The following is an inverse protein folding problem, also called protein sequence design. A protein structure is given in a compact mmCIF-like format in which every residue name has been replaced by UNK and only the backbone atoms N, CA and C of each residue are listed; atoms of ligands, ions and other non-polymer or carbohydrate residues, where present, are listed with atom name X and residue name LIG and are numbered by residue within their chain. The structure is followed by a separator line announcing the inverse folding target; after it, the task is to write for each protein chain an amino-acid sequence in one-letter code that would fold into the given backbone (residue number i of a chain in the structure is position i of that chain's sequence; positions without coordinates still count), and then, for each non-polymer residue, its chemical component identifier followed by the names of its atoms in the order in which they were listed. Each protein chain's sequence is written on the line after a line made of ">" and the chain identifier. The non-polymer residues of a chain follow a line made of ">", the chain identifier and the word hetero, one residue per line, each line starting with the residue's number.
data_IF_289868815751
#
_entry.id   IF_289868815751
#
_cell.length_a   1.000
_cell.length_b   1.000
_cell.length_c   1.000
_cell.angle_alpha   90.00
_cell.angle_beta   90.00
_cell.angle_gamma   90.00
#
_symmetry.space_group_name_H-M   'P 1'
#
loop_
_entity.id
_entity.type
_entity.pdbx_description
1 polymer ?
#
# COMPACT_ATOMS: atom_id res chain seq x y z
N UNK A 1 -13.15 -7.34 -8.13
CA UNK A 1 -14.36 -6.70 -6.88
C UNK A 1 -13.68 -6.00 -5.29
N UNK A 2 -14.09 -4.89 -5.49
CA UNK A 2 -12.89 -4.19 -4.13
C UNK A 2 -13.59 -4.75 -2.78
N UNK A 3 -12.62 -5.06 -2.37
CA UNK A 3 -13.18 -5.34 -1.16
C UNK A 3 -13.94 -4.10 -0.26
N UNK A 4 -15.35 -4.93 0.16
CA UNK A 4 -15.94 -3.93 0.25
C UNK A 4 -15.89 -2.47 1.38
N UNK A 5 -16.21 -1.37 0.85
CA UNK A 5 -16.02 0.18 1.19
C UNK A 5 -16.12 0.12 2.93
N UNK A 6 -15.36 -0.17 3.93
CA UNK A 6 -14.76 0.06 4.80
C UNK A 6 -15.17 1.44 5.14
N UNK A 7 -16.23 1.85 5.98
CA UNK A 7 -16.87 3.44 6.01
C UNK A 7 -15.68 4.03 5.79
N UNK A 8 -15.32 4.70 4.48
CA UNK A 8 -14.20 5.43 4.36
C UNK A 8 -14.58 7.17 5.04
N UNK A 9 -14.25 7.70 5.96
CA UNK A 9 -14.40 8.98 6.35
C UNK A 9 -13.84 9.99 5.67
N UNK A 10 -12.55 10.29 4.81
CA UNK A 10 -11.99 10.33 4.18
C UNK A 10 -12.24 10.38 2.10
N UNK A 11 -12.37 11.05 1.76
CA UNK A 11 -12.90 10.82 0.29
C UNK A 11 -11.75 10.92 -0.34
N UNK A 12 -11.11 9.42 -0.89
CA UNK A 12 -9.72 9.28 -1.38
C UNK A 12 -10.42 8.44 -2.84
N UNK A 13 -11.57 9.00 -3.43
CA UNK A 13 -11.70 8.85 -4.78
C UNK A 13 -11.23 9.59 -5.83
N UNK A 14 -10.92 10.95 -5.38
CA UNK A 14 -10.05 11.51 -7.21
C UNK A 14 -8.37 10.63 -6.67
N UNK A 15 -7.50 10.28 -6.24
CA UNK A 15 -6.53 9.58 -6.28
C UNK A 15 -6.27 8.45 -6.95
N UNK A 16 -5.71 8.51 -8.08
CA UNK A 16 -5.50 7.22 -8.68
C UNK A 16 -5.08 6.03 -7.87
N UNK A 17 -5.49 4.97 -8.51
CA UNK A 17 -5.09 3.93 -8.05
C UNK A 17 -3.95 3.21 -7.60
N UNK A 18 -3.48 2.81 -6.39
CA UNK A 18 -2.15 2.00 -6.19
C UNK A 18 -1.44 3.50 -5.45
N UNK A 19 -1.56 4.76 -5.43
CA UNK A 19 -0.99 5.62 -5.23
C UNK A 19 -1.37 6.29 -3.61
N UNK A 20 -2.31 5.57 -3.19
CA UNK A 20 -2.58 5.43 -1.77
C UNK A 20 -2.50 3.73 -1.19
N UNK A 21 -1.83 3.96 0.45
CA UNK A 21 -1.93 2.98 1.32
C UNK A 21 -2.49 3.01 2.19
N UNK A 22 -3.05 2.32 2.85
CA UNK A 22 -4.49 2.68 3.63
C UNK A 22 -3.17 1.76 5.38
N UNK A 23 -3.11 2.02 6.48
CA UNK A 23 -2.99 1.65 7.84
C UNK A 23 -3.69 1.30 9.01
N UNK A 24 -4.36 0.72 9.23
CA UNK A 24 -4.87 0.50 10.76
C UNK A 24 -4.42 -0.21 11.88
N UNK A 25 -4.15 0.71 12.73
CA UNK A 25 -3.10 0.52 14.15
C UNK A 25 -4.01 0.37 15.04
N UNK A 26 -4.00 -0.37 16.40
CA UNK A 26 -4.52 -0.24 17.34
C UNK A 26 -3.67 0.08 18.37
N UNK A 27 -4.57 1.15 19.61
CA UNK A 27 -3.84 1.38 20.95
C UNK A 27 -4.76 0.93 21.82
N UNK A 28 -4.39 0.45 23.55
CA UNK A 28 -5.15 -0.35 23.94
C UNK A 28 -4.88 1.47 25.13
N UNK A 29 -5.98 1.76 25.62
CA UNK A 29 -6.40 2.68 26.17
C UNK A 29 -5.96 2.16 27.20
N UNK A 30 -6.25 1.40 28.26
CA UNK A 30 -5.91 0.56 29.45
C UNK A 30 -4.83 0.84 29.51
N UNK A 31 -3.69 -0.02 28.90
CA UNK A 31 -2.60 0.01 28.88
C UNK A 31 -1.71 1.67 29.26
N UNK A 32 -2.27 2.42 28.15
CA UNK A 32 -1.47 3.67 28.46
C UNK A 32 -1.92 4.51 29.93
N UNK A 33 -3.56 4.40 30.05
CA UNK A 33 -3.62 5.05 31.16
C UNK A 33 -2.89 4.43 32.84
N UNK A 34 -3.01 3.14 32.57
CA UNK A 34 -2.17 2.11 33.90
C UNK A 34 -0.87 2.49 33.74
N UNK A 35 0.20 2.98 32.66
CA UNK A 35 1.24 3.76 32.86
C UNK A 35 1.21 4.98 33.21
N UNK A 36 0.50 6.20 32.95
CA UNK A 36 0.35 6.92 33.38
C UNK A 36 -0.01 7.15 34.61
N UNK A 37 -1.09 6.71 35.01
CA UNK A 37 -1.60 6.99 36.86
C UNK A 37 -1.19 5.84 37.47
N UNK A 38 -0.35 4.82 37.54
CA UNK A 38 0.10 3.25 38.50
C UNK A 38 1.55 3.57 38.27
N UNK A 39 2.08 3.59 36.75
CA UNK A 39 3.91 3.81 37.03
C UNK A 39 4.40 5.45 37.19
N UNK A 40 3.64 6.20 36.55
CA UNK A 40 4.28 7.12 36.61
C UNK A 40 3.48 8.06 37.60
N UNK A 41 2.12 7.71 38.35
CA UNK A 41 1.71 8.23 39.30
C UNK A 41 0.94 9.25 39.49
N UNK A 42 0.75 9.92 38.15
CA UNK A 42 -0.24 10.58 37.76
C UNK A 42 -1.73 10.65 37.84
N UNK A 43 -2.02 12.01 38.20
CA UNK A 43 -3.42 12.13 38.40
C UNK A 43 -4.22 12.24 37.19
N UNK A 44 -5.22 11.34 37.38
CA UNK A 44 -6.03 11.21 36.01
C UNK A 44 -6.27 11.80 35.21
N UNK A 45 -6.83 13.13 35.63
CA UNK A 45 -6.61 14.51 35.16
C UNK A 45 -5.46 14.67 34.20
N UNK A 46 -4.33 14.50 34.67
CA UNK A 46 -3.31 14.92 34.10
C UNK A 46 -2.42 13.79 33.20
N UNK A 47 -3.22 12.86 33.25
CA UNK A 47 -2.83 11.57 32.45
C UNK A 47 -3.82 11.77 31.14
N UNK A 48 -4.98 12.05 31.50
CA UNK A 48 -5.70 12.10 30.38
C UNK A 48 -5.38 13.34 29.18
N UNK A 49 -4.84 14.37 29.89
CA UNK A 49 -4.02 15.55 28.86
C UNK A 49 -2.79 15.31 28.20
N UNK A 50 -2.13 14.07 29.12
CA UNK A 50 -0.94 13.93 28.63
C UNK A 50 -1.59 12.89 27.35
N UNK A 51 -2.32 12.03 27.84
CA UNK A 51 -2.60 10.86 26.36
C UNK A 51 -3.05 11.63 25.26
N UNK A 52 -4.04 12.65 25.52
CA UNK A 52 -4.78 13.38 24.40
C UNK A 52 -3.59 14.15 23.67
N UNK A 53 -2.64 14.26 24.16
CA UNK A 53 -1.31 14.98 23.13
C UNK A 53 -0.73 14.15 22.38
N UNK A 54 -0.88 13.05 22.56
CA UNK A 54 0.02 11.94 21.79
C UNK A 54 -0.22 11.81 20.40
N UNK A 55 0.92 12.03 19.42
CA UNK A 55 0.88 12.22 18.36
C UNK A 55 1.74 10.83 17.82
N UNK A 56 1.36 10.14 17.22
CA UNK A 56 2.19 8.38 17.05
C UNK A 56 2.91 8.81 15.57
N UNK A 57 3.89 8.52 15.71
CA UNK A 57 5.33 8.37 14.38
C UNK A 57 4.73 7.55 13.29
N UNK A 58 5.17 8.23 12.14
CA UNK A 58 4.68 7.25 11.27
C UNK A 58 5.48 6.12 11.41
N UNK A 59 6.72 5.62 11.54
CA UNK A 59 7.63 4.05 12.26
C UNK A 59 6.36 3.62 12.86
N UNK A 60 5.47 3.78 14.15
CA UNK A 60 4.87 3.08 15.08
C UNK A 60 3.30 2.65 14.12
N UNK A 61 2.85 3.92 13.29
CA UNK A 61 1.93 3.37 12.61
C UNK A 61 1.79 2.42 11.14
N UNK A 62 2.77 2.78 10.41
CA UNK A 62 3.40 1.70 9.23
C UNK A 62 4.22 0.41 9.33
N UNK A 63 4.76 0.21 10.03
CA UNK A 63 5.44 -1.31 10.56
C UNK A 63 4.88 -2.00 10.18
N UNK A 64 5.55 -3.36 10.01
CA UNK A 64 4.90 -4.51 9.58
C UNK A 64 4.46 -5.40 10.93
N UNK A 65 5.57 -4.80 12.23
CA UNK A 65 4.69 -5.50 13.49
C UNK A 65 4.73 -4.82 14.49
N UNK A 66 3.75 -4.53 14.47
CA UNK A 66 3.16 -3.32 15.83
C UNK A 66 3.66 -3.11 17.22
N UNK A 67 3.79 -2.59 17.56
CA UNK A 67 5.07 -2.14 18.87
C UNK A 67 4.16 -1.93 20.19
N UNK A 68 4.82 -1.80 20.89
CA UNK A 68 3.76 -2.15 22.30
C UNK A 68 3.77 -0.19 22.17
N UNK A 69 2.71 0.41 22.48
CA UNK A 69 1.22 0.03 23.16
C UNK A 69 0.59 -0.40 21.95
N UNK A 70 0.84 0.09 20.65
CA UNK A 70 0.09 -0.58 19.41
C UNK A 70 -0.32 -2.43 18.95
N UNK A 71 -0.82 -2.65 18.24
CA UNK A 71 -1.06 -3.69 17.71
C UNK A 71 -2.22 -4.18 16.70
N UNK A 72 -2.12 -5.11 15.55
CA UNK A 72 -3.03 -5.39 15.05
C UNK A 72 -4.23 -5.82 15.02
N UNK A 73 -5.02 -4.88 14.69
CA UNK A 73 -6.46 -5.48 15.46
C UNK A 73 -6.41 -6.63 14.01
N UNK A 74 -6.26 -8.17 14.49
CA UNK A 74 -7.04 -9.36 13.93
C UNK A 74 -8.03 -9.27 14.33
N UNK A 75 -9.63 -9.42 14.00
CA UNK A 75 -10.95 -9.29 14.24
C UNK A 75 -10.75 -10.28 15.19
N UNK A 76 -10.25 -11.52 14.75
CA UNK A 76 -10.50 -12.38 16.35
C UNK A 76 -9.77 -12.54 17.75
N UNK A 77 -9.10 -10.65 18.02
CA UNK A 77 -9.49 -11.34 19.09
C UNK A 77 -9.87 -9.72 19.83
N UNK A 78 -10.55 -10.50 20.56
CA UNK A 78 -11.61 -9.23 21.48
C UNK A 78 -10.74 -8.29 22.52
N UNK A 79 -9.85 -8.82 22.99
CA UNK A 79 -8.95 -8.71 24.03
C UNK A 79 -7.91 -8.11 23.76
N UNK A 80 -7.09 -7.05 24.16
CA UNK A 80 -5.68 -6.29 24.23
C UNK A 80 -4.79 -7.18 24.27
N UNK A 81 -3.39 -8.13 23.75
CA UNK A 81 -2.56 -8.95 23.57
C UNK A 81 -1.64 -8.49 24.56
N UNK A 82 -2.45 -7.45 25.51
CA UNK A 82 -0.48 -6.57 26.63
C UNK A 82 -1.70 -7.05 28.22
N UNK A 83 -2.74 -6.44 28.55
CA UNK A 83 -3.26 -6.05 29.62
C UNK A 83 -4.97 -6.90 29.64
N UNK A 84 -5.08 -8.13 28.57
CA UNK A 84 -6.42 -8.36 28.29
C UNK A 84 -7.68 -7.55 28.38
N UNK A 85 -7.26 -6.16 28.02
CA UNK A 85 -8.70 -5.71 28.43
C UNK A 85 -9.31 -5.38 26.90
N UNK A 86 -10.59 -5.65 27.19
CA UNK A 86 -11.88 -5.55 25.83
C UNK A 86 -11.50 -4.97 25.05
N UNK A 87 -12.69 -5.20 23.80
CA UNK A 87 -12.19 -3.77 22.81
C UNK A 87 -12.86 -2.48 22.96
N UNK A 88 -13.14 -2.23 23.92
CA UNK A 88 -14.26 -0.74 24.55
C UNK A 88 -12.90 0.08 24.94
N UNK A 89 -12.25 -0.49 25.44
CA UNK A 89 -10.43 -0.09 25.44
C UNK A 89 -9.58 0.24 24.38
N UNK A 90 -10.05 -0.05 23.18
CA UNK A 90 -9.07 0.14 22.03
C UNK A 90 -9.49 1.00 21.60
N UNK A 91 -8.62 1.68 20.95
CA UNK A 91 -8.89 3.12 20.27
C UNK A 91 -7.94 2.94 18.97
N UNK A 92 -8.51 3.36 17.38
CA UNK A 92 -8.10 2.79 16.28
C UNK A 92 -7.48 4.29 16.03
N UNK A 93 -6.33 4.56 14.79
CA UNK A 93 -5.54 4.81 14.21
C UNK A 93 -5.43 4.65 12.95
N UNK A 94 -6.11 5.46 11.79
CA UNK A 94 -6.00 5.32 10.34
C UNK A 94 -5.37 6.14 9.83
N UNK A 95 -4.22 5.23 8.83
CA UNK A 95 -2.94 6.15 8.46
C UNK A 95 -3.24 6.19 7.30
N UNK A 96 -3.40 7.33 6.59
CA UNK A 96 -3.22 7.35 4.89
C UNK A 96 -1.99 8.01 4.20
N UNK A 97 -1.30 7.25 3.77
CA UNK A 97 0.34 7.17 2.58
C UNK A 97 -0.62 7.60 1.57
N UNK A 98 0.13 8.90 0.92
CA UNK A 98 -0.11 9.31 -0.49
C UNK A 98 1.49 9.53 -1.10
N UNK A 99 1.99 8.71 -1.64
CA UNK A 99 2.86 9.19 -2.47
C UNK A 99 3.02 10.48 -3.60
N UNK A 100 3.84 11.25 -3.44
CA UNK A 100 4.31 12.61 -3.67
C UNK A 100 4.48 12.30 -5.13
N UNK A 101 3.60 13.49 -6.30
CA UNK A 101 4.19 13.24 -7.63
C UNK A 101 3.11 14.23 -8.15
N UNK A 102 3.46 14.64 -9.64
CA UNK A 102 2.04 15.29 -10.27
C UNK A 102 1.09 14.97 -9.95
N UNK A 103 0.64 13.88 -9.95
CA UNK A 103 -0.60 13.11 -10.26
C UNK A 103 -1.72 13.13 -8.99
N UNK A 104 -0.82 13.45 -7.80
CA UNK A 104 -1.65 13.30 -6.53
C UNK A 104 -1.39 14.59 -5.77
N UNK A 105 -0.63 15.77 -6.33
CA UNK A 105 0.14 17.05 -5.16
C UNK A 105 -1.69 17.80 -5.32
N UNK A 106 -2.35 18.09 -6.42
CA UNK A 106 -3.28 18.99 -6.52
C UNK A 106 -4.47 18.09 -5.59
N UNK A 107 -4.86 17.05 -5.86
CA UNK A 107 -5.53 16.53 -4.77
C UNK A 107 -5.34 16.43 -3.50
N UNK A 108 -4.11 15.98 -2.99
CA UNK A 108 -3.25 16.04 -1.99
C UNK A 108 -3.42 17.38 -1.06
N UNK A 109 -3.48 18.29 -1.92
CA UNK A 109 -3.44 19.65 -1.44
C UNK A 109 -4.94 20.32 -0.95
N UNK A 110 -5.96 19.42 -1.78
CA UNK A 110 -7.33 20.06 -1.59
C UNK A 110 -8.01 19.03 -0.28
N UNK A 111 -7.57 17.62 -0.28
CA UNK A 111 -7.82 17.10 0.98
C UNK A 111 -7.10 17.58 1.80
N UNK A 112 -6.72 17.97 1.99
CA UNK A 112 -5.57 19.09 3.20
C UNK A 112 -6.07 19.90 3.53
N UNK A 113 -6.73 20.57 2.71
CA UNK A 113 -7.31 21.47 3.14
C UNK A 113 -8.95 21.57 3.63
N UNK A 114 -9.24 20.53 2.84
CA UNK A 114 -10.63 20.08 3.73
C UNK A 114 -10.80 19.42 4.83
N UNK A 115 -9.42 19.24 5.48
CA UNK A 115 -9.65 18.62 6.66
C UNK A 115 -9.73 19.67 7.52
N UNK A 116 -10.66 19.07 8.81
CA UNK A 116 -10.58 19.87 9.98
C UNK A 116 -9.53 20.61 10.73
N UNK A 117 -9.24 21.57 11.07
CA UNK A 117 -8.07 22.35 11.75
C UNK A 117 -8.37 22.24 13.14
N UNK A 118 -9.62 21.79 13.72
CA UNK A 118 -9.82 22.08 15.24
C UNK A 118 -9.35 20.68 15.71
N UNK A 119 -9.05 20.96 17.01
CA UNK A 119 -8.84 19.61 18.15
C UNK A 119 -7.81 18.53 17.61
N UNK A 120 -6.89 19.06 16.80
CA UNK A 120 -5.91 18.05 16.40
C UNK A 120 -6.03 16.59 15.97
N UNK A 121 -7.35 16.69 15.10
CA UNK A 121 -8.10 15.87 14.37
C UNK A 121 -7.21 14.54 13.80
N UNK A 122 -6.44 14.88 12.70
CA UNK A 122 -5.77 14.84 11.80
C UNK A 122 -4.25 15.59 11.92
N UNK A 123 -3.43 14.43 11.77
CA UNK A 123 -1.67 14.73 12.24
C UNK A 123 -1.72 14.57 10.26
N UNK A 124 -0.61 15.70 10.36
CA UNK A 124 -0.27 15.52 8.95
C UNK A 124 1.32 15.16 8.98
N UNK A 125 2.59 14.32 8.22
CA UNK A 125 3.81 14.30 8.42
C UNK A 125 4.33 13.94 6.52
N UNK A 126 5.73 14.09 6.77
CA UNK A 126 6.31 13.77 5.38
C UNK A 126 7.59 13.19 5.91
N UNK A 127 7.65 12.22 4.63
CA UNK A 127 9.01 11.51 4.73
C UNK A 127 9.54 11.01 3.29
N UNK A 128 10.46 11.67 3.60
CA UNK A 128 11.41 11.26 1.93
C UNK A 128 12.00 9.15 2.06
N UNK A 129 11.73 9.32 0.47
CA UNK A 129 12.21 7.61 0.26
C UNK A 129 11.93 8.00 -1.34
N UNK A 130 12.44 6.91 -1.77
CA UNK A 130 12.54 6.46 -3.03
C UNK A 130 11.66 5.60 -4.16
N UNK A 131 11.60 5.61 -5.18
CA UNK A 131 10.57 5.20 -6.36
C UNK A 131 10.71 4.35 -6.02
N UNK A 132 12.29 3.37 -5.88
CA UNK A 132 12.52 2.05 -5.73
C UNK A 132 11.61 0.99 -4.65
N UNK A 133 11.77 1.60 -3.37
CA UNK A 133 11.05 2.00 -2.41
C UNK A 133 9.91 1.87 -2.24
N UNK A 134 9.20 2.98 -2.87
CA UNK A 134 8.16 2.81 -2.82
C UNK A 134 7.35 1.65 -3.93
N UNK A 135 7.99 1.21 -4.96
CA UNK A 135 7.42 0.02 -6.28
C UNK A 135 7.43 -1.05 -4.83
N UNK A 136 8.68 -1.68 -4.45
CA UNK A 136 8.68 -2.72 -3.45
C UNK A 136 7.67 -2.72 -2.39
N UNK A 137 6.83 -1.81 -1.81
CA UNK A 137 6.11 -1.64 -1.25
C UNK A 137 4.66 -1.69 -1.62
N UNK A 138 4.54 -1.22 -2.50
CA UNK A 138 3.52 -1.52 -3.38
C UNK A 138 3.12 -3.11 -4.07
N UNK A 139 4.59 -3.99 -4.19
CA UNK A 139 4.56 -5.16 -4.74
C UNK A 139 4.09 -6.04 -3.42
N UNK A 140 4.55 -5.44 -2.21
CA UNK A 140 4.18 -6.18 -1.06
C UNK A 140 2.47 -6.47 -0.90
N UNK A 141 2.13 -5.10 -0.75
CA UNK A 141 1.17 -4.70 -0.54
C UNK A 141 0.26 -5.28 -1.79
N UNK A 142 0.28 -5.52 -2.66
CA UNK A 142 -0.60 -6.13 -4.04
C UNK A 142 -0.20 -7.74 -3.85
N UNK A 143 0.85 -8.09 -3.30
CA UNK A 143 1.13 -9.73 -2.87
C UNK A 143 -0.18 -10.24 -1.90
N UNK A 144 -0.12 -9.33 -0.56
CA UNK A 144 -1.58 -9.78 0.35
C UNK A 144 -2.55 -9.45 -0.16
N UNK A 145 -2.97 -9.23 -1.29
CA UNK A 145 -4.33 -8.55 -1.92
C UNK A 145 -4.79 -9.57 -2.74
N UNK A 146 -3.56 -10.56 -3.60
CA UNK A 146 -4.21 -11.41 -4.47
C UNK A 146 -4.21 -12.84 -3.79
N UNK A 147 -4.83 -13.94 -4.66
CA UNK A 147 -4.85 -14.90 -4.02
C UNK A 147 -4.44 -15.87 -5.15
N UNK A 148 -3.22 -16.31 -4.59
CA UNK A 148 -2.28 -16.53 -5.50
C UNK A 148 -2.32 -18.36 -6.02
N UNK A 149 -3.57 -19.40 -5.01
CA UNK A 149 -4.30 -20.46 -5.57
C UNK A 149 -5.22 -20.41 -6.79
N UNK A 150 -5.83 -18.85 -6.95
CA UNK A 150 -6.31 -19.11 -8.54
C UNK A 150 -5.35 -18.22 -9.43
N UNK A 151 -5.69 -18.67 -10.82
CA UNK A 151 -4.67 -18.33 -11.69
C UNK A 151 -5.36 -16.16 -12.32
N UNK A 152 -6.41 -16.15 -11.49
CA UNK A 152 -7.38 -14.77 -12.04
C UNK A 152 -6.17 -13.90 -11.12
N UNK A 153 -5.34 -14.19 -10.14
CA UNK A 153 -4.50 -13.15 -9.66
C UNK A 153 -3.64 -12.14 -10.81
N UNK A 154 -2.90 -13.47 -11.77
CA UNK A 154 -2.21 -12.56 -13.00
C UNK A 154 -2.83 -11.24 -13.48
N UNK A 155 -4.38 -11.55 -14.09
CA UNK A 155 -5.11 -10.49 -14.63
C UNK A 155 -4.86 -9.62 -13.65
N UNK A 156 -5.81 -9.59 -12.73
CA UNK A 156 -5.67 -8.80 -11.03
C UNK A 156 -3.96 -8.07 -11.16
N UNK A 157 -3.10 -8.81 -10.87
CA UNK A 157 -1.83 -8.07 -11.22
C UNK A 157 -1.21 -7.01 -12.39
N UNK A 158 -1.63 -7.53 -13.23
CA UNK A 158 -1.72 -6.54 -14.60
C UNK A 158 -2.37 -5.45 -14.90
N UNK A 159 -4.01 -5.89 -14.26
CA UNK A 159 -4.52 -4.25 -13.78
C UNK A 159 -4.12 -3.48 -13.27
N UNK A 160 -3.40 -3.98 -12.23
CA UNK A 160 -3.14 -3.08 -11.18
C UNK A 160 -1.45 -1.95 -11.58
N UNK A 161 -1.15 -3.06 -12.10
CA UNK A 161 0.22 -2.37 -12.36
C UNK A 161 0.07 -1.86 -13.79
N UNK A 162 -1.36 -1.79 -14.82
CA UNK A 162 -1.49 -0.49 -15.52
C UNK A 162 -2.54 0.51 -14.98
N UNK A 163 -2.87 0.43 -13.97
CA UNK A 163 -3.16 1.44 -13.13
C UNK A 163 -2.37 2.49 -12.50
N UNK A 164 -1.22 2.36 -12.22
CA UNK A 164 -0.28 2.70 -11.68
C UNK A 164 0.25 3.66 -12.86
N UNK A 165 0.76 2.78 -14.10
CA UNK A 165 1.54 3.34 -14.99
C UNK A 165 0.54 4.45 -15.65
N UNK A 166 -1.03 4.28 -15.80
CA UNK A 166 -1.88 5.15 -16.51
C UNK A 166 -3.07 5.21 -16.51
N UNK A 167 -2.96 5.42 -15.23
CA UNK A 167 -3.87 6.44 -14.09
C UNK A 167 -4.97 7.39 -14.94
N UNK A 168 -4.78 7.75 -15.51
CA UNK A 168 -6.24 8.51 -16.25
C UNK A 168 -7.07 7.63 -17.45
N UNK A 169 -6.66 5.96 -17.42
CA UNK A 169 -7.22 5.33 -18.09
C UNK A 169 -8.28 4.52 -17.31
N UNK A 170 -9.81 4.17 -17.66
CA UNK A 170 -10.61 3.27 -16.60
C UNK A 170 -10.30 2.28 -17.34
N UNK A 171 -9.38 1.52 -16.48
CA UNK A 171 -8.71 0.21 -16.38
C UNK A 171 -10.28 -0.55 -15.72
N UNK A 172 -10.91 0.12 -15.09
CA UNK A 172 -11.85 -0.91 -14.65
C UNK A 172 -13.06 -1.34 -15.43
N UNK A 173 -13.75 -0.16 -16.15
CA UNK A 173 -14.25 -0.64 -17.20
C UNK A 173 -13.57 -0.94 -18.75
N UNK A 174 -12.02 -1.46 -19.15
CA UNK A 174 -10.64 -1.61 -19.96
C UNK A 174 -10.65 -3.41 -19.46
N UNK A 175 -10.61 -3.44 -18.17
CA UNK A 175 -10.62 -4.90 -17.74
C UNK A 175 -12.31 -5.93 -17.56
N UNK A 176 -13.12 -5.00 -17.57
CA UNK A 176 -14.03 -5.68 -17.13
C UNK A 176 -15.01 -7.14 -18.06
N UNK A 177 -15.03 -7.87 -17.94
CA UNK A 177 -14.92 -9.14 -19.11
C UNK A 177 -13.36 -9.52 -19.21
N UNK A 178 -12.40 -9.15 -18.85
CA UNK A 178 -10.87 -9.85 -19.69
C UNK A 178 -10.96 -11.06 -19.08
N UNK A 179 -10.81 -11.96 -19.87
CA UNK A 179 -10.35 -13.56 -19.29
C UNK A 179 -8.93 -13.51 -20.01
N UNK A 180 -8.21 -12.91 -20.88
CA UNK A 180 -6.97 -13.41 -21.01
C UNK A 180 -6.26 -11.75 -21.50
N UNK A 181 -4.66 -11.77 -21.29
CA UNK A 181 -4.31 -10.69 -21.29
C UNK A 181 -2.87 -11.48 -22.20
N UNK A 182 -2.76 -10.63 -23.51
CA UNK A 182 -1.74 -11.43 -24.79
C UNK A 182 -0.66 -10.41 -25.06
N UNK A 183 0.48 -10.74 -25.51
CA UNK A 183 1.31 -9.78 -25.95
C UNK A 183 0.74 -9.52 -27.44
N UNK A 184 0.03 -8.36 -27.93
CA UNK A 184 0.41 -8.21 -29.13
C UNK A 184 1.37 -8.24 -30.30
N UNK A 185 1.14 -8.65 -31.48
CA UNK A 185 1.92 -8.66 -32.93
C UNK A 185 1.68 -7.44 -33.69
N UNK A 186 0.76 -6.47 -33.54
CA UNK A 186 0.26 -5.65 -34.01
C UNK A 186 0.29 -4.15 -33.79
N UNK A 187 0.23 -4.15 -32.59
CA UNK A 187 1.11 -2.66 -31.94
C UNK A 187 1.99 -2.63 -31.72
N UNK A 188 2.58 -1.31 -32.00
CA UNK A 188 4.04 -1.37 -31.16
C UNK A 188 4.13 -0.68 -29.94
N UNK A 189 2.70 0.29 -29.56
CA UNK A 189 2.50 1.18 -28.00
C UNK A 189 1.54 1.13 -27.71
N UNK A 190 1.17 0.86 -26.23
CA UNK A 190 0.19 0.94 -25.53
C UNK A 190 -0.60 -0.45 -25.85
N UNK A 191 -2.08 -0.79 -26.08
CA UNK A 191 -2.91 -1.84 -25.73
C UNK A 191 -4.20 -1.72 -26.63
N UNK A 192 -4.76 -2.52 -26.79
CA UNK A 192 -5.91 -2.61 -27.74
C UNK A 192 -6.99 -3.65 -27.08
N UNK A 193 -7.76 -3.55 -26.98
CA UNK A 193 -9.12 -4.42 -26.48
C UNK A 193 -10.27 -5.17 -27.62
N UNK A 194 -9.86 -6.54 -27.71
CA UNK A 194 -10.62 -7.26 -28.94
C UNK A 194 -11.29 -8.29 -27.70
N UNK A 195 -12.71 -7.60 -27.51
CA UNK A 195 -13.87 -8.64 -26.78
C UNK A 195 -13.47 -8.63 -25.36
N UNK A 196 -12.93 -10.45 -24.76
CA UNK A 196 -12.56 -10.60 -23.51
C UNK A 196 -10.78 -11.13 -23.64
N UNK A 197 -10.51 -10.30 -24.29
CA UNK A 197 -8.74 -10.38 -25.04
C UNK A 197 -8.53 -9.00 -24.69
N UNK A 198 -7.24 -8.74 -23.82
CA UNK A 198 -6.62 -7.67 -24.04
C UNK A 198 -5.01 -7.78 -24.52
N UNK A 199 -4.98 -6.94 -25.95
CA UNK A 199 -3.82 -7.15 -26.44
C UNK A 199 -2.47 -6.17 -25.79
N UNK A 200 -1.34 -6.23 -25.46
CA UNK A 200 -0.41 -5.07 -24.43
C UNK A 200 0.74 -5.18 -25.79
N UNK A 201 1.05 -4.11 -26.36
CA UNK A 201 2.30 -3.84 -27.20
C UNK A 201 3.79 -4.58 -26.18
N UNK A 202 4.59 -5.05 -26.92
CA UNK A 202 5.59 -5.95 -26.82
C UNK A 202 6.14 -5.47 -25.56
N UNK A 203 6.90 -4.37 -25.29
CA UNK A 203 7.49 -3.62 -24.33
C UNK A 203 6.65 -3.72 -23.15
N UNK A 204 5.45 -3.08 -23.07
CA UNK A 204 4.57 -3.15 -22.27
C UNK A 204 3.86 -5.08 -21.46
N UNK A 205 3.67 -5.57 -22.55
CA UNK A 205 3.66 -6.90 -21.80
C UNK A 205 4.93 -7.39 -20.96
N UNK A 206 5.91 -7.17 -21.17
CA UNK A 206 7.26 -7.49 -20.76
C UNK A 206 7.39 -6.78 -19.49
N UNK A 207 6.69 -5.57 -19.22
CA UNK A 207 6.90 -4.84 -17.92
C UNK A 207 5.94 -5.78 -17.02
N UNK A 208 4.78 -6.16 -17.45
CA UNK A 208 3.58 -7.22 -16.65
C UNK A 208 3.94 -8.36 -16.27
N UNK A 209 5.26 -8.77 -17.31
CA UNK A 209 5.60 -10.14 -16.96
C UNK A 209 6.38 -10.05 -15.54
N UNK A 210 7.42 -8.80 -16.11
CA UNK A 210 8.45 -8.45 -14.91
C UNK A 210 7.59 -8.34 -13.25
N UNK A 211 6.56 -7.72 -13.00
CA UNK A 211 5.49 -7.82 -12.00
C UNK A 211 5.17 -8.65 -11.47
N UNK A 212 4.63 -9.44 -12.32
CA UNK A 212 3.98 -10.49 -11.75
C UNK A 212 4.72 -11.78 -11.72
N UNK A 213 6.07 -11.64 -12.11
CA UNK A 213 7.48 -12.63 -12.10
C UNK A 213 7.42 -12.19 -10.32
N UNK A 214 7.99 -10.70 -10.15
CA UNK A 214 8.34 -10.01 -8.77
C UNK A 214 6.84 -10.39 -7.37
N UNK A 215 5.89 -10.31 -7.94
CA UNK A 215 5.26 -10.34 -6.91
C UNK A 215 5.01 -11.43 -6.65
N UNK A 216 5.36 -13.01 -7.31
CA UNK A 216 4.73 -13.89 -7.20
C UNK A 216 6.39 -15.01 -6.58
N UNK A 217 7.48 -14.14 -6.83
CA UNK A 217 8.84 -14.68 -6.63
C UNK A 217 8.96 -15.67 -5.33
N UNK A 218 8.25 -15.02 -3.78
CA UNK A 218 8.41 -15.53 -2.69
C UNK A 218 7.47 -17.03 -3.03
N UNK A 219 6.55 -17.36 -3.84
CA UNK A 219 5.49 -18.56 -4.10
C UNK A 219 5.85 -19.77 -4.59
N UNK A 220 7.15 -20.27 -4.67
CA UNK A 220 8.17 -21.23 -4.32
C UNK A 220 8.76 -21.61 -5.78
N UNK A 221 10.19 -21.76 -5.64
CA UNK A 221 11.48 -21.86 -7.01
C UNK A 221 11.04 -20.96 -8.33
N UNK A 222 10.63 -19.96 -8.23
CA UNK A 222 10.06 -19.33 -9.77
C UNK A 222 8.96 -18.58 -9.65
N UNK A 223 8.98 -17.66 -10.33
CA UNK A 223 7.45 -16.74 -10.52
C UNK A 223 7.07 -16.82 -11.47
N UNK A 224 5.39 -17.08 -11.31
CA UNK A 224 4.51 -17.14 -12.29
C UNK A 224 4.00 -16.35 -12.75
N UNK A 225 4.05 -16.40 -13.50
CA UNK A 225 3.60 -15.32 -15.49
C UNK A 225 2.44 -15.96 -16.11
N UNK A 226 1.91 -15.16 -17.16
CA UNK A 226 0.93 -15.23 -18.07
C UNK A 226 2.09 -16.08 -19.24
N UNK A 227 3.09 -16.34 -19.02
CA UNK A 227 4.28 -17.16 -19.68
C UNK A 227 4.40 -18.54 -19.15
N UNK A 228 3.76 -18.32 -18.37
CA UNK A 228 4.05 -20.10 -17.09
C UNK A 228 5.16 -19.44 -16.01
N UNK A 229 5.81 -20.75 -14.99
CA UNK A 229 6.37 -20.67 -14.10
C UNK A 229 7.93 -20.05 -14.90
N UNK A 230 8.38 -19.45 -14.35
CA UNK A 230 9.64 -19.08 -15.02
C UNK A 230 11.07 -19.07 -13.38
N UNK A 231 12.20 -19.30 -13.99
CA UNK A 231 13.55 -19.10 -12.66
C UNK A 231 13.81 -17.06 -13.61
N UNK A 232 14.75 -16.74 -12.74
CA UNK A 232 15.10 -15.92 -13.22
C UNK A 232 16.01 -15.80 -14.97
N UNK A 233 16.72 -16.82 -14.59
CA UNK A 233 17.44 -17.13 -15.73
C UNK A 233 16.49 -17.20 -17.57
N UNK A 234 15.30 -18.03 -16.67
CA UNK A 234 14.36 -18.19 -17.81
C UNK A 234 13.87 -17.00 -18.24
N UNK A 235 13.23 -16.01 -17.82
CA UNK A 235 12.89 -14.51 -17.52
C UNK A 235 13.73 -13.50 -18.52
N UNK A 236 14.83 -13.69 -17.90
CA UNK A 236 15.79 -13.08 -18.43
C UNK A 236 16.30 -13.51 -20.38
N UNK A 237 16.21 -14.77 -20.40
CA UNK A 237 16.77 -15.37 -21.24
C UNK A 237 15.27 -15.41 -22.57
N UNK A 238 13.98 -14.87 -22.16
CA UNK A 238 12.62 -14.68 -22.72
C UNK A 238 12.87 -13.28 -23.37
N UNK A 239 13.24 -12.55 -22.29
CA UNK A 239 13.71 -10.71 -22.87
C UNK A 239 14.83 -10.82 -23.87
N UNK A 240 15.31 -11.51 -23.55
CA UNK A 240 16.76 -11.25 -24.04
C UNK A 240 16.59 -11.70 -25.79
N UNK A 241 16.10 -12.80 -25.87
CA UNK A 241 15.66 -13.51 -27.63
C UNK A 241 14.02 -12.65 -27.82
N UNK A 242 13.18 -12.14 -27.22
CA UNK A 242 12.29 -11.00 -27.39
C UNK A 242 12.39 -9.54 -27.93
N UNK A 243 13.71 -9.52 -27.83
CA UNK A 243 14.54 -7.77 -28.14
C UNK A 243 14.26 -6.69 -26.88
N UNK A 244 13.44 -7.31 -25.90
CA UNK A 244 13.15 -6.33 -25.02
C UNK A 244 14.30 -5.96 -24.01
N UNK A 245 15.54 -6.50 -23.72
CA UNK A 245 16.37 -5.99 -23.33
C UNK A 245 17.17 -4.83 -23.82
N UNK A 246 17.22 -5.10 -24.94
CA UNK A 246 17.85 -4.40 -25.92
C UNK A 246 17.45 -2.84 -26.29
N UNK A 247 16.21 -2.95 -26.92
CA UNK A 247 15.18 -2.03 -26.39
C UNK A 247 15.26 -1.12 -25.01
N UNK A 248 15.36 -1.81 -24.43
CA UNK A 248 15.81 -0.90 -23.01
C UNK A 248 17.21 -0.56 -22.66
N UNK A 249 18.22 -1.13 -23.18
CA UNK A 249 19.76 -0.57 -23.58
C UNK A 249 19.81 -1.01 -22.24
N UNK A 250 19.79 -2.61 -21.70
CA UNK A 250 20.57 -3.09 -21.30
C UNK A 250 21.43 -4.75 -21.97
N UNK A 251 22.58 -4.20 -21.71
CA UNK A 251 23.90 -5.55 -22.30
C UNK A 251 24.43 -6.11 -21.84
N UNK A 252 24.31 -5.78 -20.69
CA UNK A 252 24.71 -6.97 -19.05
C UNK A 252 24.09 -8.09 -19.69
N UNK A 253 25.50 -9.29 -18.95
CA UNK A 253 25.47 -10.63 -18.95
C UNK A 253 25.27 -11.24 -17.84
N UNK A 254 25.21 -10.62 -16.53
CA UNK A 254 24.73 -11.24 -15.10
C UNK A 254 23.24 -11.34 -14.77
N UNK A 255 22.62 -12.03 -14.96
CA UNK A 255 21.07 -12.19 -14.32
C UNK A 255 20.76 -11.23 -13.12
N UNK A 256 21.69 -11.03 -12.47
CA UNK A 256 21.07 -10.17 -11.09
C UNK A 256 21.42 -8.53 -11.39
N UNK A 257 22.31 -8.36 -12.30
CA UNK A 257 22.28 -6.95 -12.95
C UNK A 257 21.45 -6.92 -13.90
N UNK A 258 21.11 -7.77 -14.94
CA UNK A 258 20.02 -7.52 -15.84
C UNK A 258 18.63 -7.29 -14.76
N UNK A 259 18.25 -7.89 -14.19
CA UNK A 259 17.25 -8.10 -12.77
C UNK A 259 17.30 -6.01 -12.40
N UNK A 260 18.59 -5.88 -11.60
CA UNK A 260 18.13 -4.57 -11.02
C UNK A 260 17.91 -3.23 -12.38
N UNK A 261 18.39 -3.60 -13.20
CA UNK A 261 18.35 -2.70 -14.46
C UNK A 261 17.03 -2.41 -14.92
N UNK A 262 16.12 -3.61 -14.94
CA UNK A 262 14.88 -4.22 -15.27
C UNK A 262 13.87 -3.49 -14.17
N UNK A 263 14.50 -3.85 -13.22
CA UNK A 263 13.53 -2.53 -11.75
C UNK A 263 13.60 -1.24 -12.03
N UNK A 264 15.23 -0.93 -12.41
CA UNK A 264 15.53 0.41 -12.62
C UNK A 264 14.62 1.26 -13.36
N UNK A 265 14.55 0.41 -14.70
CA UNK A 265 13.39 0.96 -15.62
C UNK A 265 12.23 0.92 -15.80
N UNK A 266 11.83 0.06 -15.05
CA UNK A 266 10.31 -0.04 -14.36
C UNK A 266 10.14 1.36 -13.37
N UNK A 267 10.96 1.61 -12.24
CA UNK A 267 11.03 2.64 -10.87
C UNK A 267 10.98 4.04 -11.37
N UNK A 268 12.18 4.10 -12.61
CA UNK A 268 12.80 5.25 -12.70
C UNK A 268 13.81 5.47 -11.71
N UNK A 269 14.72 4.36 -11.13
CA UNK A 269 15.63 4.21 -10.67
C UNK A 269 15.49 4.62 -9.10
N UNK A 270 16.38 5.32 -8.51
CA UNK A 270 16.31 5.60 -6.71
C UNK A 270 15.62 7.22 -7.05
N UNK A 271 15.23 7.78 -7.55
CA UNK A 271 14.83 8.94 -7.57
C UNK A 271 13.75 9.23 -6.19
N UNK A 272 14.17 10.67 -5.75
CA UNK A 272 13.76 11.05 -4.29
C UNK A 272 12.46 11.31 -5.05
N UNK A 273 11.23 10.07 -3.80
CA UNK A 273 9.97 10.85 -4.04
C UNK A 273 9.62 11.09 -2.05
N UNK A 274 8.51 12.33 -1.94
CA UNK A 274 8.26 12.32 -0.81
C UNK A 274 6.65 11.40 -0.46
N UNK A 275 6.51 10.93 0.42
CA UNK A 275 5.54 10.24 1.14
C UNK A 275 4.71 11.25 2.13
N UNK A 276 3.48 11.28 1.87
CA UNK A 276 2.65 12.32 2.72
C UNK A 276 2.12 11.53 3.80
N UNK A 277 1.66 11.48 4.79
CA UNK A 277 0.95 10.96 5.56
C UNK A 277 -0.30 11.81 6.69
N UNK A 278 -1.47 11.25 6.53
CA UNK A 278 -2.75 11.43 7.20
C UNK A 278 -2.73 11.07 8.18
N UNK A 279 -2.57 11.08 9.79
CA UNK A 279 -3.45 10.02 10.74
C UNK A 279 -4.79 10.18 11.08
N UNK A 280 -5.50 9.90 11.12
CA UNK A 280 -7.19 10.22 11.83
C UNK A 280 -6.64 9.82 13.00
N UNK A 281 -7.29 10.75 13.92
CA UNK A 281 -7.07 10.30 15.40
C UNK A 281 -8.54 10.82 16.08
N UNK A 282 -10.03 10.50 15.33
CA UNK A 282 -11.12 10.62 15.91
C UNK A 282 -11.49 10.18 16.71
N UNK A 283 -11.60 9.00 16.51
CA UNK A 283 -11.72 7.58 16.93
C UNK A 283 -10.85 7.61 18.35
N UNK A 284 -9.05 7.79 18.35
CA UNK A 284 -8.53 8.06 19.44
C UNK A 284 -9.14 9.09 20.22
N UNK A 285 -9.23 9.99 19.86
CA UNK A 285 -9.72 11.01 20.90
C UNK A 285 -11.18 11.40 21.55
N UNK A 286 -12.06 10.41 21.02
CA UNK A 286 -13.26 10.25 20.87
C UNK A 286 -13.28 9.41 22.47
N UNK A 287 -12.71 8.02 22.63
CA UNK A 287 -12.38 6.84 23.15
C UNK A 287 -11.60 7.32 24.72
N UNK A 288 -10.73 8.05 24.32
CA UNK A 288 -9.60 8.87 24.77
C UNK A 288 -10.55 9.74 26.55
N UNK A 289 -11.52 10.59 25.69
CA UNK A 289 -12.37 11.49 26.46
C UNK A 289 -13.70 10.45 27.39
N UNK A 290 -13.89 9.40 26.32
CA UNK A 290 -15.09 8.06 26.99
C UNK A 290 -14.33 7.15 28.48
N UNK A 291 -13.21 7.22 28.07
CA UNK A 291 -12.40 5.87 29.05
C UNK A 291 -12.09 7.41 30.11
N UNK A 292 -11.43 8.55 29.98
CA UNK A 292 -11.44 9.42 31.06
C UNK A 292 -12.30 9.53 32.29
N UNK A 293 -13.76 9.89 31.55
CA UNK A 293 -15.15 10.14 31.82
C UNK A 293 -15.51 8.86 33.19
N UNK A 294 -14.91 7.96 32.84
CA UNK A 294 -14.95 6.68 34.22
C UNK A 294 -13.83 6.54 34.67
N UNK A 295 -12.87 7.32 34.69
CA UNK A 295 -11.80 7.41 35.51
C UNK A 295 -11.99 8.19 36.64
N UNK A 296 -12.54 9.33 36.49
CA UNK A 296 -12.98 10.79 37.04
C UNK A 296 -14.35 10.11 37.55
N UNK A 297 -15.09 9.43 37.52
CA UNK A 297 -16.23 8.79 38.24
C UNK A 297 -15.64 8.14 39.34
#
# INVERSE_FOLDING_TARGET
>A
MSPAAKNRELDLSGFPPGTISEYTTHVCLACIFDIFTKQLGLAPRTAYSEIKRHAPTIEEMTEAAAQRPYFDSDEKNPHCPYCNAAKRWHARFDTYRIEGGKLTDAQRRALIKSLPKSDDQFITAEKKSTRRAVFFEWLDTLGRSLNFDDDAWLIEAARAFMERREPKTDWAQTFDGVRAVRRSQRIEEGWERDRDRLFLAPALYNDVLLVQYLVSRSHQHGGRTFEGRLTLIELVRRMRYGGYLESQGITERDQFEILEKLVEHLTGGDEAVKLHYIVDRRDFLEKVKTVYARYAA
#
